data_IF_447734323320
#
_entry.id   IF_447734323320
#
_cell.length_a   1.000
_cell.length_b   1.000
_cell.length_c   1.000
_cell.angle_alpha   90.00
_cell.angle_beta   90.00
_cell.angle_gamma   90.00
#
_symmetry.space_group_name_H-M   'P 1'
#
loop_
_entity.id
_entity.type
_entity.pdbx_description
1 polymer ?
#
# COMPACT_ATOMS: atom_id res chain seq x y z
N UNK A 1 2.85 18.27 14.17
CA UNK A 1 4.20 18.00 13.42
C UNK A 1 3.93 16.30 12.73
N UNK A 2 3.05 16.36 11.48
CA UNK A 2 2.80 14.74 10.88
C UNK A 2 4.12 14.11 10.82
N UNK A 3 4.25 13.02 12.00
CA UNK A 3 5.77 12.40 11.25
C UNK A 3 5.42 11.86 10.30
N UNK A 4 6.66 11.63 9.70
CA UNK A 4 7.04 11.02 8.19
C UNK A 4 6.45 9.84 8.37
N UNK A 5 6.71 8.73 9.18
CA UNK A 5 6.49 7.59 9.47
C UNK A 5 5.09 7.78 9.62
N UNK A 6 4.19 8.03 10.30
CA UNK A 6 2.66 7.76 10.57
C UNK A 6 1.94 7.96 9.03
N UNK A 7 2.46 9.08 8.52
CA UNK A 7 2.06 9.35 6.90
C UNK A 7 2.24 8.08 6.29
N UNK A 8 3.63 7.73 6.30
CA UNK A 8 3.88 6.05 5.19
C UNK A 8 2.63 5.14 5.66
N UNK A 9 2.53 4.86 7.13
CA UNK A 9 2.02 3.88 7.35
C UNK A 9 0.40 4.31 7.23
N UNK A 10 0.27 5.56 7.06
CA UNK A 10 -1.66 5.69 6.25
C UNK A 10 -1.47 5.64 5.11
N UNK A 11 -0.36 5.72 4.35
CA UNK A 11 -0.07 5.83 2.56
C UNK A 11 -0.38 3.94 2.51
N UNK A 12 0.34 3.30 3.25
CA UNK A 12 0.62 1.78 3.66
C UNK A 12 -0.81 0.95 3.67
N UNK A 13 -1.55 1.78 4.56
CA UNK A 13 -2.66 0.98 5.14
C UNK A 13 -4.04 1.30 3.75
N UNK A 14 -3.91 2.09 3.11
CA UNK A 14 -4.98 2.76 2.36
C UNK A 14 -3.99 2.06 1.08
N UNK A 15 -3.29 1.27 0.46
CA UNK A 15 -3.13 0.95 -0.39
C UNK A 15 -3.38 -0.89 -0.08
N UNK A 16 -3.47 -0.95 1.13
CA UNK A 16 -3.15 -2.75 1.57
C UNK A 16 -5.32 -2.41 1.51
N UNK A 17 -5.98 -1.75 2.19
CA UNK A 17 -7.46 -1.54 1.82
C UNK A 17 -8.04 -1.29 0.37
N UNK A 18 -7.28 -0.80 -0.45
CA UNK A 18 -7.28 -0.77 -2.18
C UNK A 18 -7.25 -2.55 -2.69
N UNK A 19 -6.09 -2.75 -2.31
CA UNK A 19 -5.46 -4.27 -2.85
C UNK A 19 -6.59 -5.75 -2.34
N UNK A 20 -7.49 -5.50 -1.11
CA UNK A 20 -8.32 -5.96 -0.71
C UNK A 20 -9.59 -5.99 -1.23
N UNK A 21 -10.12 -4.43 -1.54
CA UNK A 21 -11.32 -4.31 -1.86
C UNK A 21 -10.94 -4.94 -3.67
N UNK A 22 -9.94 -4.63 -4.53
CA UNK A 22 -9.85 -4.81 -5.37
C UNK A 22 -9.74 -6.89 -5.83
N UNK A 23 -9.33 -7.45 -4.74
CA UNK A 23 -9.19 -8.77 -4.44
C UNK A 23 -11.35 -8.83 -4.08
N UNK A 24 -11.64 -8.19 -3.20
CA UNK A 24 -13.26 -8.90 -2.92
C UNK A 24 -14.17 -8.64 -3.95
N UNK A 25 -13.77 -7.77 -4.96
CA UNK A 25 -14.58 -7.34 -5.87
C UNK A 25 -14.11 -7.89 -7.35
N UNK A 26 -13.11 -9.08 -7.19
CA UNK A 26 -12.85 -10.30 -8.23
C UNK A 26 -12.32 -9.33 -9.41
N UNK A 27 -11.72 -8.62 -9.16
CA UNK A 27 -11.33 -7.52 -9.97
C UNK A 27 -10.48 -8.03 -10.81
N UNK A 28 -10.26 -7.76 -12.53
CA UNK A 28 -9.31 -7.95 -13.09
C UNK A 28 -7.41 -8.11 -12.80
N UNK A 29 -7.19 -9.37 -12.94
CA UNK A 29 -5.76 -9.83 -12.18
C UNK A 29 -4.79 -8.55 -12.13
N UNK A 30 -4.67 -7.79 -13.45
CA UNK A 30 -3.81 -6.86 -13.42
C UNK A 30 -3.98 -5.27 -12.52
N UNK A 31 -5.54 -5.28 -11.99
CA UNK A 31 -5.65 -4.25 -11.38
C UNK A 31 -5.40 -4.99 -10.03
N UNK A 32 -5.51 -5.89 -9.34
CA UNK A 32 -4.47 -6.62 -8.27
C UNK A 32 -3.50 -6.72 -8.21
N UNK A 33 -2.75 -7.15 -9.18
CA UNK A 33 -1.29 -6.88 -9.49
C UNK A 33 -1.05 -6.22 -9.11
N UNK A 34 -1.65 -4.51 -9.93
CA UNK A 34 -0.66 -2.97 -9.43
C UNK A 34 -1.37 -2.65 -8.15
N UNK A 35 -2.24 -2.92 -7.49
CA UNK A 35 -2.15 -2.65 -6.44
C UNK A 35 -1.24 -3.45 -5.19
N UNK A 36 -1.19 -4.90 -5.69
CA UNK A 36 0.04 -5.25 -5.38
C UNK A 36 1.03 -4.62 -4.99
N UNK A 37 1.98 -4.20 -6.48
CA UNK A 37 3.17 -3.32 -6.51
C UNK A 37 3.22 -2.30 -5.71
N UNK A 38 2.32 -1.76 -5.94
CA UNK A 38 1.78 -0.10 -5.01
C UNK A 38 1.76 -0.87 -3.67
N UNK A 39 1.50 -1.36 -2.81
CA UNK A 39 1.74 -1.90 -1.63
C UNK A 39 3.22 -2.39 -1.43
N UNK A 40 3.92 -3.08 -2.37
CA UNK A 40 5.29 -3.67 -1.99
C UNK A 40 6.26 -2.37 -1.93
N UNK A 41 6.01 -1.28 -2.98
CA UNK A 41 6.76 -0.26 -3.06
C UNK A 41 6.24 0.43 -1.79
N UNK A 42 5.22 1.12 -1.34
CA UNK A 42 5.61 1.49 -0.19
C UNK A 42 6.26 0.97 1.20
N UNK A 43 5.74 -0.75 1.08
CA UNK A 43 6.22 -1.26 2.46
C UNK A 43 8.22 -1.31 2.66
N UNK A 44 8.38 -1.14 1.40
CA UNK A 44 9.79 -1.05 0.45
C UNK A 44 10.46 0.65 1.46
N UNK A 45 9.78 1.44 1.08
CA UNK A 45 10.23 2.84 1.54
C UNK A 45 10.31 2.68 3.37
N UNK A 46 8.85 2.18 3.60
CA UNK A 46 9.25 1.81 5.60
C UNK A 46 10.21 1.09 5.58
N UNK A 47 10.58 0.42 4.91
CA UNK A 47 11.92 -0.51 5.24
C UNK A 47 12.95 0.15 5.52
N UNK A 48 13.16 1.04 4.02
CA UNK A 48 14.24 1.81 3.95
C UNK A 48 14.25 3.35 4.91
N UNK A 49 13.16 3.57 5.48
CA UNK A 49 13.29 4.90 5.85
C UNK A 49 13.78 4.85 7.55
N UNK A 50 14.51 5.17 7.58
CA UNK A 50 15.49 5.56 8.85
C UNK A 50 14.91 6.52 9.89
N UNK A 51 13.07 6.77 10.03
CA UNK A 51 12.38 7.30 10.87
C UNK A 51 12.99 7.70 12.71
#
# INVERSE_FOLDING_TARGET
>A
MTNEKEVLIQEIENARERLNASIDGREAYGTIYQCSVELDQLLNKYLLAEF
#
